data_IF_040053584986
#
_entry.id   IF_040053584986
#
_cell.length_a   1.000
_cell.length_b   1.000
_cell.length_c   1.000
_cell.angle_alpha   90.00
_cell.angle_beta   90.00
_cell.angle_gamma   90.00
#
_symmetry.space_group_name_H-M   'P 1'
#
loop_
_entity.id
_entity.type
_entity.pdbx_description
1 polymer ?
#
# COMPACT_ATOMS: atom_id res chain seq x y z
N UNK A 1 -6.01 -6.43 0.55
CA UNK A 1 -5.75 -7.88 0.19
C UNK A 1 -4.78 -8.34 1.04
N UNK A 2 -4.94 -9.89 1.19
CA UNK A 2 -4.12 -10.72 2.55
C UNK A 2 -3.05 -11.19 1.87
N UNK A 3 -2.02 -10.66 1.54
CA UNK A 3 -1.08 -11.69 0.95
C UNK A 3 0.00 -12.60 1.39
N UNK A 4 0.01 -12.78 2.98
CA UNK A 4 0.11 -14.24 3.79
C UNK A 4 -0.55 -15.18 3.89
N UNK A 5 -2.05 -14.89 3.03
CA UNK A 5 -3.26 -16.04 2.96
C UNK A 5 -3.25 -16.49 1.80
N UNK A 6 -2.63 -16.11 0.40
CA UNK A 6 -3.28 -16.00 -0.92
C UNK A 6 -2.03 -16.04 -1.86
N UNK A 7 -1.52 -17.09 -2.35
CA UNK A 7 0.07 -17.25 -2.91
C UNK A 7 -0.38 -16.25 -4.12
N UNK A 8 -1.26 -16.09 -4.96
CA UNK A 8 -1.34 -15.35 -6.16
C UNK A 8 -2.56 -14.03 -5.85
N UNK A 9 -2.25 -13.13 -6.80
CA UNK A 9 -2.44 -11.77 -6.74
C UNK A 9 -3.94 -11.70 -7.57
N UNK A 10 -5.27 -12.00 -7.19
CA UNK A 10 -6.08 -12.37 -8.46
C UNK A 10 -6.62 -11.01 -9.05
N UNK A 11 -6.78 -11.07 -10.45
CA UNK A 11 -7.00 -9.65 -10.93
C UNK A 11 -8.38 -9.01 -10.56
N UNK A 12 -9.45 -9.89 -10.15
CA UNK A 12 -10.57 -9.36 -9.86
C UNK A 12 -10.50 -8.45 -8.41
N UNK A 13 -9.74 -8.97 -7.83
CA UNK A 13 -9.09 -8.09 -6.28
C UNK A 13 -8.62 -6.90 -6.68
N UNK A 14 -7.14 -6.68 -7.69
CA UNK A 14 -6.88 -5.58 -8.21
C UNK A 14 -8.14 -4.56 -8.96
N UNK A 15 -8.92 -5.10 -9.73
CA UNK A 15 -10.04 -4.12 -10.42
C UNK A 15 -11.10 -3.78 -9.26
N UNK A 16 -11.60 -4.46 -8.55
CA UNK A 16 -12.45 -3.65 -7.56
C UNK A 16 -11.18 -2.84 -7.08
N UNK A 17 -10.06 -2.57 -6.47
CA UNK A 17 -9.23 -1.80 -6.22
C UNK A 17 -9.09 -0.34 -6.87
N UNK A 18 -8.70 -0.68 -8.35
CA UNK A 18 -9.02 0.38 -8.64
C UNK A 18 -10.15 1.11 -9.18
N UNK A 19 -11.69 -0.03 -9.24
CA UNK A 19 -12.36 1.04 -9.27
C UNK A 19 -12.82 2.07 -7.80
N UNK A 20 -12.44 1.29 -6.47
CA UNK A 20 -12.81 2.07 -5.34
C UNK A 20 -11.47 2.93 -4.88
N UNK A 21 -10.48 3.13 -5.75
CA UNK A 21 -9.59 4.40 -6.37
C UNK A 21 -9.80 5.50 -6.55
N UNK A 22 -10.83 4.84 -7.79
CA UNK A 22 -11.55 6.05 -8.39
C UNK A 22 -12.42 6.45 -7.79
N UNK A 23 -13.36 6.09 -6.80
CA UNK A 23 -14.39 6.70 -6.02
C UNK A 23 -13.71 7.30 -4.49
N UNK A 24 -12.24 6.57 -4.40
CA UNK A 24 -12.00 7.98 -3.02
C UNK A 24 -11.17 8.65 -3.62
N UNK A 25 -11.18 9.04 -5.08
CA UNK A 25 -10.29 9.87 -5.39
C UNK A 25 -11.14 11.18 -5.48
N UNK A 26 -12.73 10.97 -5.72
CA UNK A 26 -13.34 12.30 -5.53
C UNK A 26 -13.53 12.24 -3.93
N UNK A 27 -13.42 11.99 -3.08
CA UNK A 27 -13.54 12.25 -1.70
C UNK A 27 -11.82 13.02 -1.51
N UNK A 28 -10.97 12.76 -2.27
CA UNK A 28 -9.46 12.84 -2.25
C UNK A 28 -9.25 14.30 -2.48
N UNK A 29 -10.10 14.62 -3.78
CA UNK A 29 -10.01 15.31 -4.24
C UNK A 29 -11.22 17.52 -3.07
N UNK A 30 -12.34 16.56 -3.13
CA UNK A 30 -12.79 17.63 -1.82
C UNK A 30 -12.10 18.28 -0.42
N UNK A 31 -11.07 17.45 -0.14
CA UNK A 31 -10.36 17.97 1.00
C UNK A 31 -9.14 18.55 0.79
N UNK A 32 -9.05 18.91 -0.65
CA UNK A 32 -8.38 20.06 -1.42
C UNK A 32 -6.47 19.46 -2.23
N UNK A 33 -6.94 18.14 -2.10
CA UNK A 33 -5.70 17.43 -2.66
C UNK A 33 -6.02 17.79 -4.29
N UNK A 34 -4.34 18.12 -5.11
CA UNK A 34 -4.58 18.32 -6.62
C UNK A 34 -5.43 16.95 -6.80
N UNK A 35 -5.82 17.22 -8.10
CA UNK A 35 -6.89 15.54 -8.60
C UNK A 35 -6.05 15.28 -9.65
N UNK A 36 -4.58 15.45 -9.76
CA UNK A 36 -3.41 14.74 -10.56
C UNK A 36 -2.67 13.84 -9.58
N UNK A 37 -2.90 14.27 -8.18
CA UNK A 37 -2.48 13.24 -7.52
C UNK A 37 -2.59 12.19 -7.04
N UNK A 38 -2.08 11.17 -7.06
CA UNK A 38 -2.74 9.62 -6.95
C UNK A 38 -3.08 9.19 -5.16
N UNK A 39 -4.46 8.91 -4.41
CA UNK A 39 -4.64 8.42 -3.71
C UNK A 39 -4.09 7.03 -3.05
N UNK A 40 -3.65 7.32 -1.71
CA UNK A 40 -2.82 5.77 -1.32
C UNK A 40 -3.73 4.27 -2.16
N UNK A 41 -5.13 3.77 -2.43
CA UNK A 41 -5.57 3.04 -2.89
C UNK A 41 -5.26 2.95 -4.29
N UNK A 42 -4.75 3.63 -4.94
CA UNK A 42 -3.87 3.52 -6.29
C UNK A 42 -2.52 3.21 -6.20
N UNK A 43 -1.97 3.41 -4.96
CA UNK A 43 -0.38 3.07 -4.49
C UNK A 43 -0.39 1.15 -4.21
N UNK A 44 -1.28 1.21 -3.57
CA UNK A 44 -2.05 -0.82 -3.53
C UNK A 44 -2.19 -1.37 -4.32
N UNK A 45 -3.21 -0.65 -5.96
CA UNK A 45 -2.92 -1.30 -7.36
C UNK A 45 -2.29 -1.26 -8.11
N UNK A 46 -1.51 0.05 -8.26
CA UNK A 46 0.00 0.06 -9.06
C UNK A 46 0.46 -0.92 -8.38
N UNK A 47 1.16 -1.13 -7.15
CA UNK A 47 2.03 -1.86 -6.71
C UNK A 47 1.60 -3.57 -6.81
N UNK A 48 0.89 -3.69 -6.68
CA UNK A 48 -0.13 -4.78 -7.09
C UNK A 48 -0.30 -5.62 -8.46
N UNK A 49 -0.44 -4.37 -9.29
CA UNK A 49 -0.34 -5.00 -10.41
C UNK A 49 0.70 -4.93 -11.23
N UNK A 50 1.47 -4.16 -10.52
CA UNK A 50 2.94 -4.63 -11.04
C UNK A 50 3.73 -5.87 -10.81
N UNK A 51 3.34 -6.08 -8.87
CA UNK A 51 3.64 -7.71 -8.49
C UNK A 51 3.56 -8.61 -9.16
N UNK A 52 2.64 -8.69 -10.01
CA UNK A 52 1.91 -9.58 -10.53
C UNK A 52 2.46 -9.92 -11.47
N UNK A 53 2.33 -8.91 -12.56
CA UNK A 53 3.36 -8.63 -13.40
C UNK A 53 4.98 -9.27 -13.98
N UNK A 54 5.49 -8.63 -12.65
CA UNK A 54 6.73 -9.64 -12.68
C UNK A 54 6.60 -11.41 -12.27
N UNK A 55 5.63 -11.24 -11.50
CA UNK A 55 4.97 -13.24 -11.49
C UNK A 55 5.19 -13.29 -12.98
N UNK A 56 4.78 -13.00 -13.88
CA UNK A 56 4.66 -13.42 -15.48
C UNK A 56 5.92 -13.96 -15.90
N UNK A 57 6.08 -15.20 -16.60
CA UNK A 57 7.47 -15.63 -17.38
C UNK A 57 7.54 -14.71 -18.40
N UNK A 58 7.09 -13.71 -18.84
CA UNK A 58 6.78 -12.65 -20.38
C UNK A 58 7.69 -11.43 -19.68
N UNK A 59 8.87 -11.27 -20.56
CA UNK A 59 9.15 -9.97 -20.12
C UNK A 59 8.76 -8.75 -20.89
N UNK A 60 7.22 -9.13 -21.66
CA UNK A 60 6.56 -7.65 -21.93
C UNK A 60 5.99 -7.51 -20.65
N UNK A 61 5.42 -8.78 -19.53
CA UNK A 61 4.92 -7.98 -18.67
C UNK A 61 5.70 -7.36 -17.52
N UNK A 62 7.06 -7.45 -17.57
CA UNK A 62 7.89 -6.37 -16.75
C UNK A 62 8.38 -5.68 -17.60
N UNK A 63 8.47 -5.18 -18.92
CA UNK A 63 8.29 -3.74 -19.46
C UNK A 63 7.42 -3.63 -18.82
N UNK A 64 6.21 -3.88 -19.45
CA UNK A 64 5.21 -3.26 -18.66
C UNK A 64 4.86 -3.00 -17.24
N UNK A 65 5.29 -3.79 -16.17
CA UNK A 65 5.28 -3.47 -14.71
C UNK A 65 6.10 -2.00 -14.56
N UNK A 66 7.32 -2.01 -15.18
CA UNK A 66 8.36 -1.20 -14.94
C UNK A 66 7.77 0.71 -15.36
N UNK A 67 7.28 0.26 -16.71
CA UNK A 67 5.99 1.37 -17.21
C UNK A 67 5.31 2.18 -16.63
N UNK A 68 4.57 0.85 -16.22
CA UNK A 68 3.45 1.42 -15.40
C UNK A 68 3.97 1.97 -13.87
N UNK A 69 5.18 1.60 -13.36
CA UNK A 69 5.77 2.25 -11.53
C UNK A 69 6.43 3.52 -11.99
N UNK A 70 7.07 3.46 -13.35
CA UNK A 70 7.77 4.93 -13.83
C UNK A 70 6.63 5.84 -13.83
N UNK A 71 5.48 5.66 -15.16
CA UNK A 71 4.66 6.39 -14.69
C UNK A 71 3.87 7.08 -13.48
N UNK A 72 3.73 6.22 -12.53
CA UNK A 72 3.07 5.96 -11.61
C UNK A 72 3.92 7.32 -10.43
N UNK A 73 5.14 6.83 -10.44
CA UNK A 73 6.06 7.72 -9.31
C UNK A 73 5.70 9.13 -9.36
N UNK A 74 5.74 9.91 -10.70
CA UNK A 74 5.99 11.30 -10.40
C UNK A 74 4.07 11.91 -9.82
N UNK A 75 3.08 10.81 -10.51
CA UNK A 75 1.93 10.72 -9.39
C UNK A 75 1.44 10.80 -8.09
N UNK A 76 2.50 9.77 -7.34
CA UNK A 76 2.72 9.71 -5.89
C UNK A 76 3.44 10.60 -5.30
N UNK A 77 3.59 11.64 -5.68
CA UNK A 77 4.14 12.57 -4.55
C UNK A 77 3.08 13.48 -3.90
N UNK A 78 1.64 13.05 -3.72
CA UNK A 78 0.42 13.74 -2.69
C UNK A 78 0.03 12.84 -1.83
N UNK A 79 0.75 10.98 -1.91
CA UNK A 79 0.49 10.16 -1.01
C UNK A 79 1.86 9.50 -0.28
N UNK A 80 2.34 8.51 -0.96
CA UNK A 80 3.33 7.87 0.25
C UNK A 80 4.92 7.87 -1.33
N UNK A 81 4.65 8.53 -2.47
CA UNK A 81 5.91 8.70 -3.42
C UNK A 81 6.56 7.40 -3.30
N UNK A 82 7.70 7.14 -4.08
CA UNK A 82 8.68 5.89 -4.13
C UNK A 82 8.76 5.06 -3.37
N UNK A 83 9.37 5.79 -2.02
CA UNK A 83 8.95 4.82 -0.67
C UNK A 83 8.17 3.95 -0.44
N UNK A 84 6.72 4.44 -0.69
CA UNK A 84 5.88 3.56 -0.23
C UNK A 84 5.38 2.29 -1.24
N UNK A 85 5.46 2.67 -2.61
CA UNK A 85 5.89 1.39 -3.30
C UNK A 85 7.56 0.31 -3.02
N UNK A 86 8.10 1.09 -2.61
CA UNK A 86 9.28 0.36 -2.05
C UNK A 86 9.05 -0.20 -0.83
N UNK A 87 8.13 0.22 0.17
CA UNK A 87 7.67 -0.58 1.29
C UNK A 87 6.72 -1.33 0.81
N UNK A 88 5.78 -1.29 -0.04
CA UNK A 88 4.85 -2.29 -0.34
C UNK A 88 5.29 -3.44 -1.38
N UNK A 89 6.45 -3.38 -1.86
CA UNK A 89 7.37 -4.51 -2.57
C UNK A 89 8.18 -4.88 -1.61
N UNK A 90 8.92 -4.60 -0.45
CA UNK A 90 9.86 -5.11 0.47
C UNK A 90 9.03 -5.77 1.32
N UNK A 91 7.82 -5.43 1.97
CA UNK A 91 6.59 -5.95 2.86
C UNK A 91 6.32 -7.48 2.09
N UNK A 92 5.61 -7.30 0.60
CA UNK A 92 5.42 -8.71 -0.19
C UNK A 92 6.34 -9.56 -0.44
N UNK A 93 7.90 -9.65 -0.20
CA UNK A 93 8.82 -10.20 -0.57
C UNK A 93 9.28 -10.62 1.17
N UNK A 94 8.86 -9.85 2.22
CA UNK A 94 9.12 -10.09 3.99
C UNK A 94 8.03 -11.50 3.69
N UNK A 95 7.06 -11.20 3.58
CA UNK A 95 5.67 -12.28 3.62
C UNK A 95 6.20 -13.52 3.15
N UNK A 96 7.13 -13.75 1.69
CA UNK A 96 7.18 -14.68 0.83
C UNK A 96 8.45 -15.66 1.44
N UNK A 97 9.45 -14.20 1.84
CA UNK A 97 11.17 -15.29 2.53
C UNK A 97 11.34 -16.40 3.46
N UNK A 98 11.25 -17.50 2.94
CA UNK A 98 11.25 -18.90 3.44
C UNK A 98 12.23 -19.20 4.58
N UNK A 99 13.97 -18.45 4.20
CA UNK A 99 15.31 -18.15 5.28
C UNK A 99 15.05 -16.85 6.25
N UNK A 100 15.05 -17.57 6.99
CA UNK A 100 15.28 -16.12 8.38
C UNK A 100 16.33 -15.43 7.99
N UNK A 101 17.34 -15.48 7.68
CA UNK A 101 18.30 -13.99 6.55
C UNK A 101 17.74 -13.68 5.99
N UNK A 102 17.00 -14.01 4.84
CA UNK A 102 16.34 -13.38 3.82
C UNK A 102 15.22 -12.81 4.16
N UNK A 103 14.36 -12.91 5.32
CA UNK A 103 13.27 -12.28 6.04
C UNK A 103 14.09 -11.27 6.64
N UNK A 104 14.80 -11.18 7.57
CA UNK A 104 15.20 -10.25 8.08
C UNK A 104 16.17 -9.18 7.47
N UNK A 105 16.49 -9.68 6.30
CA UNK A 105 17.18 -8.35 4.62
C UNK A 105 15.69 -7.40 4.47
N UNK A 106 14.55 -8.30 4.16
CA UNK A 106 13.91 -7.86 3.54
C UNK A 106 12.86 -6.94 4.73
N UNK A 107 12.90 -7.49 5.86
CA UNK A 107 12.46 -6.50 7.06
C UNK A 107 13.14 -5.30 7.54
N UNK A 108 14.65 -5.30 7.37
CA UNK A 108 15.01 -4.34 7.37
C UNK A 108 15.20 -3.12 6.29
N UNK A 109 15.14 -3.97 5.19
CA UNK A 109 14.66 -2.80 3.78
C UNK A 109 13.08 -2.50 3.91
N UNK A 110 12.31 -3.11 4.54
CA UNK A 110 11.06 -2.55 4.88
C UNK A 110 11.07 -1.37 5.57
N UNK A 111 11.65 -1.58 6.56
CA UNK A 111 12.30 -0.13 7.60
C UNK A 111 12.56 0.36 7.43
N UNK A 112 13.62 0.54 6.18
CA UNK A 112 14.58 1.91 5.39
C UNK A 112 13.20 2.82 5.10
N UNK A 113 12.64 1.58 4.31
CA UNK A 113 11.66 2.03 2.98
C UNK A 113 10.61 3.26 3.72
N UNK A 114 10.25 2.51 5.51
CA UNK A 114 9.36 3.02 6.26
C UNK A 114 9.54 4.83 6.49
N UNK A 115 10.66 4.61 6.88
CA UNK A 115 11.54 5.68 7.05
C UNK A 115 11.92 6.61 6.24
N UNK A 116 11.99 6.37 4.75
CA UNK A 116 12.30 7.40 3.43
C UNK A 116 10.89 7.70 3.38
N UNK A 117 9.56 7.49 4.43
CA UNK A 117 8.39 8.27 3.78
C UNK A 117 8.39 9.47 4.00
N UNK A 118 9.22 10.35 4.99
CA UNK A 118 9.59 11.59 5.96
C UNK A 118 10.49 11.67 5.77
N UNK A 119 11.66 11.65 4.96
CA UNK A 119 12.84 11.72 5.08
C UNK A 119 13.33 13.10 5.77
N UNK A 120 12.49 14.21 5.69
CA UNK A 120 12.70 15.68 6.32
C UNK A 120 12.40 15.64 7.43
N UNK A 121 11.56 14.97 8.56
CA UNK A 121 11.37 15.03 9.76
C UNK A 121 11.05 13.38 10.09
N UNK A 122 12.62 13.54 10.90
CA UNK A 122 12.84 12.39 11.85
C UNK A 122 12.36 11.46 12.49
N UNK A 123 11.22 12.76 13.22
CA UNK A 123 10.26 12.53 14.42
C UNK A 123 9.03 11.88 14.21
N UNK A 124 8.48 12.22 12.63
CA UNK A 124 7.57 11.63 11.93
C UNK A 124 7.70 10.21 11.42
N UNK A 125 9.30 10.19 10.88
CA UNK A 125 9.58 8.99 10.44
C UNK A 125 9.87 7.69 11.56
N UNK A 126 10.05 8.05 12.71
CA UNK A 126 10.35 7.25 13.89
C UNK A 126 9.20 7.00 13.98
N UNK A 127 8.36 8.07 14.41
CA UNK A 127 6.81 7.59 15.06
C UNK A 127 6.13 6.38 14.23
N UNK A 128 6.29 6.87 12.16
CA UNK A 128 5.73 6.11 11.49
C UNK A 128 5.92 4.82 11.71
N UNK A 129 7.61 4.19 11.37
CA UNK A 129 7.43 3.11 12.20
C UNK A 129 7.41 2.14 13.64
N UNK A 130 7.43 3.09 14.37
CA UNK A 130 7.13 2.60 15.66
C UNK A 130 5.57 2.40 15.65
N UNK A 131 4.87 3.26 15.19
CA UNK A 131 3.27 2.84 14.69
C UNK A 131 2.99 1.00 14.29
N UNK A 132 4.21 1.45 13.17
CA UNK A 132 3.77 0.10 12.09
C UNK A 132 4.26 -1.39 13.12
N UNK A 133 5.74 -0.97 13.46
CA UNK A 133 6.29 -2.48 14.32
C UNK A 133 5.19 -2.63 15.51
N UNK A 134 4.78 -2.19 16.16
CA UNK A 134 3.75 -1.89 17.22
C UNK A 134 2.38 -3.26 16.83
N UNK A 135 1.57 -2.42 15.68
CA UNK A 135 0.55 -3.02 15.28
C UNK A 135 0.90 -4.91 14.48
N UNK A 136 2.51 -4.51 13.75
CA UNK A 136 2.81 -6.16 13.74
C UNK A 136 2.61 -6.60 14.90
N UNK A 137 3.35 -6.25 15.98
CA UNK A 137 3.59 -7.39 17.10
C UNK A 137 2.11 -7.55 17.44
N UNK A 138 1.32 -6.48 18.13
CA UNK A 138 0.05 -6.41 18.16
C UNK A 138 -0.72 -7.74 17.57
N UNK A 139 -0.64 -7.91 16.05
CA UNK A 139 -1.60 -8.10 14.72
C UNK A 139 -0.47 -9.82 14.86
N UNK A 140 0.76 -9.62 14.79
CA UNK A 140 1.29 -10.95 15.03
C UNK A 140 0.71 -12.44 16.29
N UNK A 141 0.54 -11.71 17.07
CA UNK A 141 0.24 -12.39 18.35
C UNK A 141 -1.24 -12.48 18.61
N UNK A 142 -2.37 -11.51 18.07
CA UNK A 142 -3.49 -12.57 17.57
C UNK A 142 -3.95 -13.17 16.64
N UNK A 143 -3.32 -12.69 15.54
CA UNK A 143 -4.09 -13.09 14.16
C UNK A 143 -4.22 -14.65 13.98
N UNK A 144 -3.45 -15.29 15.31
CA UNK A 144 -3.91 -16.96 14.77
C UNK A 144 -4.97 -17.41 15.46
N UNK A 145 -5.38 -16.21 17.01
CA UNK A 145 -6.78 -17.27 17.40
C UNK A 145 -7.75 -16.13 17.22
N UNK A 146 -7.95 -14.99 16.77
CA UNK A 146 -9.00 -14.43 16.15
C UNK A 146 -9.95 -14.62 14.29
N UNK A 147 -10.86 -15.36 14.32
CA UNK A 147 -11.43 -15.35 13.43
C UNK A 147 -11.93 -13.96 12.40
N UNK A 148 -11.19 -13.72 11.16
CA UNK A 148 -11.72 -12.35 10.71
C UNK A 148 -12.83 -11.86 10.81
N UNK A 149 -12.71 -10.90 11.91
CA UNK A 149 -14.34 -9.91 12.13
C UNK A 149 -14.57 -8.95 11.30
N UNK A 150 -13.33 -8.71 10.18
CA UNK A 150 -14.52 -7.56 9.23
C UNK A 150 -14.45 -7.75 8.25
N UNK A 151 -15.40 -7.14 7.48
CA UNK A 151 -15.76 -7.47 5.54
C UNK A 151 -14.72 -7.49 4.88
N UNK A 152 -14.45 -8.00 3.61
CA UNK A 152 -13.39 -7.60 2.55
C UNK A 152 -12.77 -6.52 2.18
N UNK A 153 -14.01 -5.33 2.05
CA UNK A 153 -14.20 -4.40 1.81
C UNK A 153 -13.85 -3.36 2.68
N UNK A 154 -13.94 -3.63 3.92
CA UNK A 154 -14.19 -2.90 5.01
C UNK A 154 -13.13 -1.51 4.83
N UNK A 155 -11.79 -2.12 4.80
CA UNK A 155 -10.97 -0.92 4.38
C UNK A 155 -11.00 0.36 3.74
N UNK A 156 -11.58 -0.30 2.34
CA UNK A 156 -11.69 0.52 1.28
C UNK A 156 -12.24 1.64 1.52
N UNK A 157 -13.78 0.87 1.43
CA UNK A 157 -15.24 1.65 2.26
C UNK A 157 -14.76 2.59 3.55
N UNK A 158 -14.34 2.17 4.58
CA UNK A 158 -13.70 3.43 5.61
C UNK A 158 -12.84 4.00 5.22
N UNK A 159 -11.86 4.36 4.49
CA UNK A 159 -10.98 5.11 3.85
C UNK A 159 -11.79 6.03 2.87
N UNK A 160 -12.74 5.32 2.05
CA UNK A 160 -13.31 6.58 1.06
C UNK A 160 -14.30 7.01 1.77
N UNK A 161 -15.07 7.04 2.88
CA UNK A 161 -16.01 7.96 3.29
C UNK A 161 -15.12 8.38 4.39
N UNK A 162 -14.32 7.98 5.48
CA UNK A 162 -13.26 8.85 6.29
C UNK A 162 -12.70 10.02 4.96
N UNK A 163 -12.18 9.90 4.33
CA UNK A 163 -11.44 10.93 3.46
C UNK A 163 -12.78 11.91 3.03
N UNK A 164 -14.23 11.73 2.80
CA UNK A 164 -15.75 12.31 2.21
C UNK A 164 -16.01 13.18 3.80
N UNK A 165 -16.03 12.43 4.84
CA UNK A 165 -16.18 13.14 5.98
C UNK A 165 -15.13 14.58 6.77
N UNK A 166 -14.28 14.19 6.07
CA UNK A 166 -12.90 15.32 6.55
C UNK A 166 -13.24 16.22 5.30
N UNK A 167 -13.06 15.79 3.99
CA UNK A 167 -13.53 17.02 3.20
C UNK A 167 -14.83 17.89 3.32
N UNK A 168 -16.02 17.35 4.20
CA UNK A 168 -17.36 18.11 4.16
C UNK A 168 -16.73 19.03 5.96
N UNK A 169 -16.08 18.24 6.54
CA UNK A 169 -15.57 19.18 7.59
C UNK A 169 -14.46 20.32 7.21
N UNK A 170 -14.17 20.11 6.77
CA UNK A 170 -12.89 21.15 5.76
C UNK A 170 -13.86 22.38 4.97
N UNK A 171 -14.72 22.12 4.46
CA UNK A 171 -15.67 23.03 3.53
C UNK A 171 -16.69 23.51 4.41
N UNK A 172 -17.14 23.66 5.52
CA UNK A 172 -17.77 24.18 6.70
C UNK A 172 -17.12 25.19 7.43
#
# INVERSE_FOLDING_TARGET
>A
MNLARHGQIRQSQLNSLWGWALVAQVSFMLIGYPWYTGNILFAFAVTGQALRWFSQPSRQYVLLAMTLLAAWIPLSSGSYGAAGVGMLIAGWFLCRAERATERLGYGVLWAIMVLLMNPNDVSESVAGLTIALLALMVCSSAGERVKRFWPRHFFVMFYAVHLAVLGIVVSM
#
